data_IF_884683716549
#
_entry.id   IF_884683716549
#
_cell.length_a   1.000
_cell.length_b   1.000
_cell.length_c   1.000
_cell.angle_alpha   90.00
_cell.angle_beta   90.00
_cell.angle_gamma   90.00
#
_symmetry.space_group_name_H-M   'P 1'
#
loop_
_entity.id
_entity.type
_entity.pdbx_description
1 polymer ?
#
# COMPACT_ATOMS: atom_id res chain seq x y z
N UNK A 1 -29.88 14.88 -59.30
CA UNK A 1 -30.17 16.68 -59.71
C UNK A 1 -29.01 17.54 -58.86
N UNK A 2 -28.65 18.40 -59.93
CA UNK A 2 -27.17 19.34 -59.41
C UNK A 2 -27.36 20.34 -58.41
N UNK A 3 -26.27 21.28 -57.69
CA UNK A 3 -26.04 22.02 -57.37
C UNK A 3 -26.09 22.06 -56.12
N UNK A 4 -25.01 23.41 -55.14
CA UNK A 4 -23.85 24.17 -55.91
C UNK A 4 -22.88 24.20 -54.69
N UNK A 5 -21.40 23.88 -54.86
CA UNK A 5 -20.47 25.51 -55.21
C UNK A 5 -20.30 26.40 -54.08
N UNK A 6 -19.41 26.14 -53.50
CA UNK A 6 -18.59 27.55 -53.37
C UNK A 6 -17.62 27.04 -52.83
N UNK A 7 -15.91 26.52 -53.15
CA UNK A 7 -14.58 27.36 -53.52
C UNK A 7 -14.56 28.73 -52.55
N UNK A 8 -13.24 28.12 -51.57
CA UNK A 8 -12.48 29.84 -51.13
C UNK A 8 -11.33 29.27 -51.16
N UNK A 9 -10.48 29.80 -52.14
CA UNK A 9 -9.42 29.72 -52.57
C UNK A 9 -8.39 30.45 -50.87
N UNK A 10 -7.51 30.19 -50.65
CA UNK A 10 -6.72 30.73 -49.91
C UNK A 10 -5.04 30.33 -50.16
N UNK A 11 -4.90 30.70 -51.28
CA UNK A 11 -2.99 31.18 -51.32
C UNK A 11 -2.13 30.15 -50.61
N UNK A 12 -1.01 30.18 -51.66
CA UNK A 12 0.35 29.73 -52.07
C UNK A 12 1.08 30.44 -51.38
N UNK A 13 1.54 30.10 -49.83
CA UNK A 13 3.22 30.27 -50.18
C UNK A 13 4.51 29.37 -50.02
N UNK A 14 5.32 28.78 -50.98
CA UNK A 14 6.19 27.91 -51.40
C UNK A 14 7.59 28.77 -50.54
N UNK A 15 7.81 28.31 -49.79
CA UNK A 15 9.62 28.10 -49.26
C UNK A 15 10.02 27.38 -49.21
N UNK A 16 10.74 26.69 -50.44
CA UNK A 16 11.33 25.66 -50.34
C UNK A 16 13.18 26.30 -49.89
N UNK A 17 13.24 25.18 -48.21
CA UNK A 17 14.82 25.09 -48.27
C UNK A 17 15.16 24.02 -48.18
N UNK A 18 16.32 23.99 -48.89
CA UNK A 18 16.81 22.80 -49.65
C UNK A 18 17.54 21.84 -48.63
N UNK A 19 16.61 20.61 -48.42
CA UNK A 19 17.84 19.84 -47.65
C UNK A 19 18.31 18.91 -48.79
N UNK A 20 19.92 19.63 -48.43
CA UNK A 20 20.91 18.34 -48.53
C UNK A 20 20.67 17.01 -48.38
N UNK A 21 20.77 16.29 -49.48
CA UNK A 21 20.45 15.09 -49.48
C UNK A 21 21.99 14.43 -49.51
N UNK A 22 22.05 14.12 -48.58
CA UNK A 22 22.98 12.68 -48.51
C UNK A 22 22.75 11.69 -48.51
N UNK A 23 22.34 10.87 -49.55
CA UNK A 23 22.29 9.75 -49.67
C UNK A 23 23.66 8.53 -48.75
N UNK A 24 23.37 8.29 -48.09
CA UNK A 24 24.13 6.88 -47.58
C UNK A 24 22.59 5.80 -46.89
N UNK A 25 22.84 5.38 -47.62
CA UNK A 25 21.75 3.90 -47.19
C UNK A 25 22.28 2.85 -46.26
N UNK A 26 21.83 2.63 -45.55
CA UNK A 26 21.60 1.15 -45.37
C UNK A 26 22.86 0.60 -43.62
N UNK A 27 22.42 1.04 -42.82
CA UNK A 27 22.98 0.44 -41.90
C UNK A 27 22.04 0.48 -40.08
N UNK A 28 21.26 -0.58 -39.86
CA UNK A 28 20.65 -1.11 -38.59
C UNK A 28 21.58 -0.95 -37.47
N UNK A 29 20.92 -1.00 -36.37
CA UNK A 29 21.78 -0.46 -34.98
C UNK A 29 22.40 -1.64 -34.57
N UNK A 30 22.83 -2.81 -35.38
CA UNK A 30 23.66 -4.45 -35.26
C UNK A 30 24.79 -4.14 -36.21
N UNK A 31 25.06 -3.26 -36.53
CA UNK A 31 26.21 -2.95 -37.37
C UNK A 31 27.37 -3.90 -36.98
N UNK A 32 28.37 -4.29 -37.76
CA UNK A 32 29.73 -4.68 -36.99
C UNK A 32 31.14 -4.35 -37.63
N UNK A 33 30.75 -3.34 -38.68
CA UNK A 33 32.09 -3.18 -39.46
C UNK A 33 33.27 -2.47 -38.45
N UNK A 34 34.57 -2.66 -38.85
CA UNK A 34 36.06 -1.88 -38.11
C UNK A 34 35.90 -0.16 -38.18
N UNK A 35 34.88 0.07 -38.58
CA UNK A 35 34.78 1.98 -38.62
C UNK A 35 33.99 2.00 -37.02
N UNK A 36 32.35 1.21 -36.72
CA UNK A 36 31.67 1.13 -36.22
C UNK A 36 32.53 0.49 -34.77
N UNK A 37 33.58 -0.16 -34.86
CA UNK A 37 33.69 -1.29 -33.51
C UNK A 37 34.92 0.07 -33.03
N UNK A 38 35.86 1.00 -33.90
CA UNK A 38 36.49 2.08 -33.34
C UNK A 38 35.35 2.76 -32.71
N UNK A 39 34.44 3.74 -33.39
CA UNK A 39 33.12 4.38 -32.86
C UNK A 39 32.67 3.63 -31.49
N UNK A 40 32.44 2.50 -31.20
CA UNK A 40 31.94 1.70 -30.13
C UNK A 40 33.14 1.61 -28.89
N UNK A 41 34.05 1.90 -29.13
CA UNK A 41 35.64 1.82 -28.40
C UNK A 41 35.97 3.14 -27.70
N UNK A 42 35.38 3.99 -28.78
CA UNK A 42 35.84 5.66 -28.61
C UNK A 42 34.61 5.96 -27.29
N UNK A 43 33.08 5.45 -27.26
CA UNK A 43 32.21 5.62 -25.99
C UNK A 43 32.49 5.03 -24.55
N UNK A 44 33.65 4.16 -24.73
CA UNK A 44 33.99 3.37 -23.36
C UNK A 44 34.94 4.59 -22.45
N UNK A 45 35.38 5.44 -23.63
CA UNK A 45 36.36 6.42 -22.41
C UNK A 45 35.98 7.77 -22.96
N UNK A 46 35.01 8.20 -22.20
CA UNK A 46 34.48 9.67 -21.21
C UNK A 46 34.81 10.29 -20.34
N UNK A 47 35.48 10.63 -19.87
CA UNK A 47 35.47 11.13 -18.25
C UNK A 47 34.28 11.00 -17.75
N UNK A 48 33.95 10.22 -16.98
CA UNK A 48 32.65 10.36 -16.37
C UNK A 48 32.37 11.81 -15.70
N UNK A 49 31.79 12.57 -16.30
CA UNK A 49 31.34 14.07 -15.31
C UNK A 49 30.26 13.22 -14.40
N UNK A 50 31.15 13.05 -12.89
CA UNK A 50 30.32 11.94 -12.48
C UNK A 50 31.24 11.30 -11.27
N UNK A 51 32.29 11.28 -11.02
CA UNK A 51 33.28 11.16 -9.92
C UNK A 51 32.65 12.75 -9.12
N UNK A 52 31.58 12.04 -8.48
CA UNK A 52 31.38 13.68 -7.83
C UNK A 52 32.18 13.68 -6.64
N UNK A 53 32.94 15.17 -6.82
CA UNK A 53 33.95 15.70 -5.88
C UNK A 53 33.54 14.98 -4.62
N UNK A 54 34.04 14.87 -3.18
CA UNK A 54 33.95 14.83 -2.02
C UNK A 54 32.79 16.14 -1.61
N UNK A 55 31.43 15.23 -1.19
CA UNK A 55 30.27 16.06 -1.01
C UNK A 55 30.94 17.54 -0.58
N UNK A 56 30.43 18.67 -1.45
CA UNK A 56 30.93 19.96 -1.27
C UNK A 56 30.87 20.27 0.14
N UNK A 57 32.36 20.53 1.11
CA UNK A 57 32.43 20.50 2.24
C UNK A 57 31.73 21.20 3.32
N UNK A 58 30.87 21.02 3.34
CA UNK A 58 29.88 21.35 4.40
C UNK A 58 30.23 22.46 4.95
N UNK A 59 29.92 24.13 5.07
CA UNK A 59 30.35 25.12 5.34
C UNK A 59 29.74 25.51 6.78
N UNK A 60 30.19 25.20 7.62
CA UNK A 60 29.85 25.83 9.19
C UNK A 60 30.65 27.33 9.40
N UNK A 61 28.81 28.10 9.56
CA UNK A 61 29.79 29.50 9.71
C UNK A 61 30.82 29.94 8.97
N UNK A 62 30.58 29.49 7.33
CA UNK A 62 31.50 30.34 6.36
C UNK A 62 33.35 29.48 6.59
N UNK A 63 33.11 28.23 7.09
CA UNK A 63 34.46 27.61 7.30
C UNK A 63 34.30 26.05 6.83
N UNK A 64 35.54 25.43 5.81
CA UNK A 64 34.72 24.20 5.62
C UNK A 64 35.34 23.06 7.24
N UNK A 65 34.51 22.39 7.00
CA UNK A 65 34.31 21.40 8.14
C UNK A 65 35.58 20.30 8.51
N UNK A 66 36.21 19.94 9.55
CA UNK A 66 37.43 19.19 10.01
C UNK A 66 37.06 17.99 9.42
N UNK A 67 38.03 17.05 9.05
CA UNK A 67 37.43 15.31 8.71
C UNK A 67 36.66 15.18 9.67
N UNK A 68 36.69 15.16 11.48
CA UNK A 68 36.27 14.49 12.09
C UNK A 68 35.05 15.12 12.13
N UNK A 69 34.34 16.03 12.10
CA UNK A 69 33.11 16.95 11.76
C UNK A 69 32.84 16.46 10.44
N UNK A 70 33.02 15.82 9.40
CA UNK A 70 32.85 15.57 7.84
C UNK A 70 32.45 13.92 8.17
N UNK A 71 32.91 13.18 8.68
CA UNK A 71 32.82 12.15 9.20
C UNK A 71 31.67 11.88 10.36
N UNK A 72 30.89 12.87 11.45
CA UNK A 72 30.08 13.55 11.93
C UNK A 72 28.92 13.25 11.31
N UNK A 73 29.11 14.21 9.88
CA UNK A 73 28.02 14.49 9.27
C UNK A 73 27.39 13.10 8.62
N UNK A 74 28.71 12.59 7.45
CA UNK A 74 28.36 11.50 7.40
C UNK A 74 27.00 10.40 7.94
N UNK A 75 27.43 10.23 9.46
CA UNK A 75 27.09 9.33 10.15
C UNK A 75 25.46 9.72 10.23
N UNK A 76 25.51 11.45 10.69
CA UNK A 76 24.18 11.80 10.67
C UNK A 76 23.39 11.82 9.53
N UNK A 77 23.57 11.80 8.22
CA UNK A 77 23.05 11.91 6.84
C UNK A 77 22.67 10.20 6.83
N UNK A 78 23.34 9.49 7.24
CA UNK A 78 23.32 7.94 7.03
C UNK A 78 22.01 7.75 7.47
N UNK A 79 21.71 8.27 8.97
CA UNK A 79 20.89 7.56 9.92
C UNK A 79 19.33 8.05 9.75
N UNK A 80 19.78 9.56 9.15
CA UNK A 80 18.17 10.34 8.72
C UNK A 80 17.93 9.49 7.32
N UNK A 81 18.41 9.36 6.72
CA UNK A 81 17.94 8.35 5.67
C UNK A 81 17.40 6.81 6.24
N UNK A 82 18.47 6.48 6.67
CA UNK A 82 17.04 5.43 7.34
C UNK A 82 15.86 5.25 8.05
N UNK A 83 16.42 6.11 9.42
CA UNK A 83 14.96 6.98 10.21
C UNK A 83 13.80 7.35 8.75
N UNK A 84 14.43 8.17 8.11
CA UNK A 84 12.91 8.44 6.97
C UNK A 84 12.57 7.03 6.27
N UNK A 85 13.29 6.29 5.53
CA UNK A 85 13.14 5.22 4.96
C UNK A 85 12.41 4.43 5.93
N UNK A 86 12.70 4.22 6.92
CA UNK A 86 11.54 3.60 8.46
C UNK A 86 10.19 3.96 8.61
N UNK A 87 10.35 4.85 8.46
CA UNK A 87 8.97 5.95 9.37
C UNK A 87 8.12 5.09 8.13
N UNK A 88 8.91 6.10 6.33
CA UNK A 88 7.80 6.00 5.33
C UNK A 88 7.08 4.74 5.44
N UNK A 89 8.61 3.45 5.64
CA UNK A 89 7.54 1.97 5.18
C UNK A 89 6.52 1.93 6.36
N UNK A 90 6.32 2.43 7.51
CA UNK A 90 5.21 2.84 8.34
C UNK A 90 3.82 3.09 7.55
N UNK A 91 4.58 4.49 6.75
CA UNK A 91 2.96 4.93 6.83
C UNK A 91 2.34 4.64 5.59
N UNK A 92 3.58 4.25 4.28
CA UNK A 92 2.87 3.64 2.73
C UNK A 92 2.19 2.22 3.44
N UNK A 93 2.03 1.77 4.33
CA UNK A 93 1.74 0.49 4.87
C UNK A 93 0.28 0.94 5.58
N UNK A 94 0.14 1.76 6.52
CA UNK A 94 -0.56 2.09 7.61
C UNK A 94 -2.13 2.84 6.85
N UNK A 95 -2.03 3.74 5.81
CA UNK A 95 -2.47 4.57 4.68
C UNK A 95 -3.52 4.83 5.95
N UNK A 96 -4.67 4.75 5.68
CA UNK A 96 -5.59 5.71 6.60
C UNK A 96 -5.23 5.07 7.91
N UNK A 97 -4.51 4.44 8.47
CA UNK A 97 -4.60 4.33 9.87
C UNK A 97 -3.86 4.66 10.28
N UNK A 98 -2.99 5.52 9.74
CA UNK A 98 -1.79 6.40 10.35
C UNK A 98 -2.64 7.55 11.07
N UNK A 99 -1.98 7.81 11.91
CA UNK A 99 -2.37 8.84 12.99
C UNK A 99 -1.49 10.32 12.62
N UNK A 100 -1.71 11.21 12.16
CA UNK A 100 -0.68 12.53 12.17
C UNK A 100 0.50 12.48 11.52
N UNK A 101 0.82 11.10 10.78
CA UNK A 101 2.14 11.06 9.93
C UNK A 101 3.17 10.65 10.76
N UNK A 102 4.45 10.80 10.29
CA UNK A 102 5.60 10.30 11.24
C UNK A 102 6.24 11.57 12.16
N UNK A 103 6.59 11.46 13.09
CA UNK A 103 7.44 12.37 14.29
C UNK A 103 8.66 11.60 13.78
N UNK A 104 9.52 12.71 14.10
CA UNK A 104 11.21 12.37 14.05
C UNK A 104 11.93 13.24 15.43
N UNK A 105 12.48 12.54 15.98
CA UNK A 105 13.61 13.48 16.90
C UNK A 105 14.87 13.93 16.13
N UNK A 106 15.13 14.96 16.58
CA UNK A 106 16.62 15.61 15.32
C UNK A 106 17.67 15.90 16.05
N UNK A 107 18.94 15.71 15.40
CA UNK A 107 20.32 16.11 15.84
C UNK A 107 20.41 17.40 15.14
N UNK A 108 21.28 18.24 15.76
CA UNK A 108 22.07 19.04 14.64
C UNK A 108 23.25 18.65 14.35
N UNK A 109 23.43 19.12 13.36
CA UNK A 109 25.09 18.18 12.59
C UNK A 109 26.25 19.10 12.68
N UNK A 110 27.30 19.30 12.54
CA UNK A 110 28.38 19.97 12.70
C UNK A 110 28.24 21.30 11.46
N UNK A 111 27.35 21.11 10.31
CA UNK A 111 26.76 21.93 9.21
C UNK A 111 25.43 22.84 9.82
N UNK A 112 25.18 22.85 11.13
CA UNK A 112 23.88 23.86 11.60
C UNK A 112 22.73 23.44 10.68
N UNK A 113 22.81 21.91 10.27
CA UNK A 113 21.29 21.10 10.00
C UNK A 113 20.75 20.40 10.38
N UNK A 114 19.61 19.98 10.54
CA UNK A 114 19.13 18.95 11.83
C UNK A 114 19.02 17.44 10.75
N UNK A 115 19.15 16.41 11.82
CA UNK A 115 19.43 15.59 10.89
C UNK A 115 18.00 14.16 12.19
N UNK A 116 17.40 13.55 11.30
CA UNK A 116 16.63 12.72 11.85
C UNK A 116 17.65 11.89 12.37
N UNK A 117 17.40 11.46 13.96
CA UNK A 117 17.98 10.33 14.63
C UNK A 117 17.29 9.26 15.40
N UNK A 118 15.60 9.34 15.10
CA UNK A 118 14.65 8.38 15.04
C UNK A 118 13.16 8.61 14.81
N UNK A 119 12.45 8.15 14.89
CA UNK A 119 10.75 8.61 14.39
C UNK A 119 9.90 7.85 14.99
N UNK A 120 8.67 7.59 14.65
CA UNK A 120 8.08 6.82 14.77
C UNK A 120 6.57 7.00 14.32
N UNK A 121 5.42 6.22 13.59
CA UNK A 121 4.23 6.70 13.23
C UNK A 121 3.35 6.00 13.73
N UNK A 122 2.44 6.56 14.36
CA UNK A 122 1.57 6.26 15.37
C UNK A 122 0.45 5.74 14.49
N UNK A 123 0.40 4.44 14.62
CA UNK A 123 -1.28 3.55 13.68
C UNK A 123 -2.10 3.18 14.77
N UNK A 124 -3.33 3.57 14.59
CA UNK A 124 -4.79 3.79 15.27
C UNK A 124 -4.71 2.14 15.05
N UNK A 125 -4.96 1.38 16.19
CA UNK A 125 -5.57 -0.02 16.62
C UNK A 125 -7.09 0.16 17.29
N UNK A 126 -7.60 -0.08 15.90
CA UNK A 126 -9.40 0.30 16.06
C UNK A 126 -9.92 -0.73 15.37
N UNK A 127 -11.00 -1.41 16.51
CA UNK A 127 -12.26 -2.03 15.80
C UNK A 127 -13.32 -0.91 14.85
N UNK A 128 -13.59 -2.12 14.28
CA UNK A 128 -14.68 -1.40 12.97
C UNK A 128 -16.23 -1.38 13.33
N UNK A 129 -17.37 -1.29 12.58
CA UNK A 129 -18.49 -1.09 12.80
C UNK A 129 -18.75 -2.78 12.75
N UNK A 130 -17.96 -3.93 11.93
CA UNK A 130 -18.48 -5.47 12.04
C UNK A 130 -17.43 -6.14 12.02
N UNK A 131 -17.38 -7.34 12.22
CA UNK A 131 -16.20 -8.39 12.55
C UNK A 131 -15.64 -7.47 11.53
N UNK A 132 -15.59 -7.89 10.02
CA UNK A 132 -15.33 -8.20 8.84
C UNK A 132 -14.36 -7.03 9.13
N UNK A 133 -14.64 -5.66 9.21
CA UNK A 133 -14.27 -4.44 9.01
C UNK A 133 -12.75 -4.29 10.35
N UNK A 134 -13.84 -5.00 11.30
CA UNK A 134 -11.93 -4.69 12.74
C UNK A 134 -10.99 -6.02 11.93
N UNK A 135 -11.40 -7.45 11.18
CA UNK A 135 -10.39 -7.92 11.08
C UNK A 135 -9.47 -7.17 9.80
N UNK A 136 -10.47 -6.19 9.20
CA UNK A 136 -9.72 -5.82 7.95
C UNK A 136 -8.92 -4.92 8.34
N UNK A 137 -9.06 -4.35 9.64
CA UNK A 137 -8.09 -3.28 10.16
C UNK A 137 -7.32 -3.89 11.19
N UNK A 138 -7.52 -4.77 11.90
CA UNK A 138 -6.33 -4.92 12.90
C UNK A 138 -5.52 -5.60 11.30
N UNK A 139 -5.41 -6.87 10.06
CA UNK A 139 -4.41 -7.02 9.29
C UNK A 139 -3.64 -5.46 9.29
N UNK A 140 -4.12 -4.48 8.55
CA UNK A 140 -3.68 -3.47 8.20
C UNK A 140 -3.17 -2.95 9.36
N UNK A 141 -3.13 -2.87 10.55
CA UNK A 141 -1.91 -2.56 11.88
C UNK A 141 -0.96 -3.55 11.57
N UNK A 142 -1.42 -4.86 11.55
CA UNK A 142 -0.41 -5.76 11.37
C UNK A 142 0.45 -5.46 10.57
N UNK A 143 0.35 -5.36 9.62
CA UNK A 143 1.13 -5.32 8.10
C UNK A 143 1.84 -4.11 8.20
N UNK A 144 1.37 -2.80 8.57
CA UNK A 144 1.82 -1.54 8.59
C UNK A 144 2.95 -1.44 9.77
N UNK A 145 2.34 -1.98 11.02
CA UNK A 145 3.84 -2.21 12.30
C UNK A 145 5.37 -3.01 11.93
N UNK A 146 4.83 -4.03 10.71
CA UNK A 146 6.10 -5.07 10.54
C UNK A 146 6.36 -4.59 9.04
N UNK A 147 6.33 -3.69 9.08
CA UNK A 147 6.66 -3.04 7.59
C UNK A 147 8.52 -2.65 7.17
N UNK A 148 8.77 -2.43 8.63
CA UNK A 148 9.92 -1.69 7.85
C UNK A 148 10.73 -3.20 8.54
N UNK A 149 12.06 -3.62 7.51
CA UNK A 149 13.06 -4.45 7.69
C UNK A 149 13.43 -5.19 9.20
N UNK A 150 13.68 -3.98 10.25
CA UNK A 150 13.98 -4.01 11.29
C UNK A 150 12.69 -3.71 12.32
N UNK A 151 11.82 -3.85 12.68
CA UNK A 151 10.90 -3.18 13.11
C UNK A 151 11.31 -3.19 14.90
N UNK A 152 10.67 -2.05 15.94
CA UNK A 152 11.06 -1.70 17.14
C UNK A 152 10.24 -2.73 17.58
N UNK A 153 10.84 -2.74 18.98
CA UNK A 153 10.01 -3.47 19.88
C UNK A 153 8.50 -2.70 20.00
N UNK A 154 8.43 -1.76 19.64
CA UNK A 154 6.88 -1.10 20.32
C UNK A 154 6.31 -1.60 18.96
N UNK A 155 6.74 -1.48 18.12
CA UNK A 155 5.75 -2.24 16.31
C UNK A 155 5.68 -2.99 16.76
N UNK A 156 6.55 -4.62 16.91
CA UNK A 156 6.07 -5.91 17.23
C UNK A 156 5.04 -5.70 18.60
N UNK A 157 4.95 -5.00 19.27
CA UNK A 157 4.26 -5.23 20.34
C UNK A 157 2.62 -4.60 19.81
N UNK A 158 2.33 -3.66 18.86
CA UNK A 158 1.30 -3.43 18.49
C UNK A 158 0.49 -4.67 16.93
N UNK A 159 1.73 -5.23 16.88
CA UNK A 159 1.48 -5.77 15.89
C UNK A 159 1.06 -7.10 16.48
N UNK A 160 1.53 -7.62 17.57
CA UNK A 160 0.95 -8.80 18.59
C UNK A 160 -0.28 -8.49 18.99
N UNK A 161 -0.56 -7.17 19.10
CA UNK A 161 -2.44 -6.56 19.84
C UNK A 161 -3.57 -6.59 18.91
N UNK A 162 -2.56 -6.13 17.47
CA UNK A 162 -3.24 -6.17 16.54
C UNK A 162 -3.87 -8.13 16.10
N UNK A 163 -2.74 -8.53 15.94
CA UNK A 163 -3.08 -10.19 15.59
C UNK A 163 -4.45 -11.15 16.79
N UNK A 164 -4.55 -10.55 17.77
CA UNK A 164 -5.35 -10.96 18.66
C UNK A 164 -6.40 -10.42 18.35
N UNK A 165 -6.37 -9.04 17.96
CA UNK A 165 -7.68 -8.67 17.54
C UNK A 165 -8.47 -9.24 16.28
N UNK A 166 -7.71 -9.55 15.46
CA UNK A 166 -7.68 -10.44 14.07
C UNK A 166 -8.44 -11.68 14.38
N UNK A 167 -8.14 -12.62 15.73
CA UNK A 167 -8.37 -13.35 15.86
C UNK A 167 -9.75 -13.44 16.61
N UNK A 168 -10.31 -12.57 17.44
CA UNK A 168 -11.22 -12.26 17.72
C UNK A 168 -12.30 -12.17 16.92
N UNK A 169 -12.06 -10.93 16.08
CA UNK A 169 -12.80 -10.69 15.09
C UNK A 169 -13.41 -11.99 13.97
N UNK A 170 -12.52 -13.00 13.84
CA UNK A 170 -12.27 -14.18 13.06
C UNK A 170 -13.21 -14.98 13.49
N UNK A 171 -13.52 -15.16 14.80
CA UNK A 171 -14.14 -16.02 15.52
C UNK A 171 -15.47 -15.52 15.83
N UNK A 172 -15.74 -14.32 15.84
CA UNK A 172 -16.69 -13.83 15.67
C UNK A 172 -17.89 -13.73 14.28
N UNK A 173 -17.14 -13.35 13.11
CA UNK A 173 -17.63 -13.93 11.48
C UNK A 173 -18.00 -15.40 11.63
N UNK A 174 -17.03 -16.28 12.63
CA UNK A 174 -17.79 -17.79 12.29
C UNK A 174 -18.73 -18.21 13.04
N UNK A 175 -19.16 -17.30 14.23
CA UNK A 175 -20.30 -17.66 14.50
C UNK A 175 -21.43 -16.40 14.09
N UNK A 176 -21.16 -15.90 13.80
CA UNK A 176 -22.53 -15.31 12.98
C UNK A 176 -22.69 -15.75 11.50
N UNK A 177 -21.42 -16.21 11.10
CA UNK A 177 -22.25 -17.85 9.83
C UNK A 177 -23.04 -18.74 10.49
N UNK A 178 -22.42 -19.12 11.64
CA UNK A 178 -23.50 -20.69 11.82
C UNK A 178 -24.58 -20.28 12.27
N UNK A 179 -24.98 -19.01 13.31
CA UNK A 179 -26.32 -18.37 13.45
C UNK A 179 -27.05 -17.85 12.18
N UNK A 180 -26.46 -17.56 11.12
CA UNK A 180 -27.32 -17.36 9.69
C UNK A 180 -27.92 -18.16 8.88
N UNK A 181 -27.16 -19.44 9.41
CA UNK A 181 -27.13 -21.14 8.56
C UNK A 181 -28.36 -22.10 9.47
N UNK A 182 -28.19 -21.57 11.10
CA UNK A 182 -29.42 -22.42 11.70
C UNK A 182 -30.95 -21.62 11.94
N UNK A 183 -30.51 -19.94 11.18
CA UNK A 183 -31.85 -19.42 10.82
C UNK A 183 -32.20 -19.63 9.40
N UNK A 184 -31.52 -19.71 8.84
CA UNK A 184 -31.37 -20.31 7.33
C UNK A 184 -32.32 -21.84 7.67
N UNK A 185 -32.30 -22.67 8.49
CA UNK A 185 -32.45 -23.83 8.37
C UNK A 185 -33.96 -23.84 9.09
N UNK A 186 -33.78 -22.98 10.23
CA UNK A 186 -35.15 -23.04 10.79
C UNK A 186 -36.18 -21.89 10.31
N UNK A 187 -36.55 -22.59 9.05
CA UNK A 187 -37.79 -22.19 8.37
C UNK A 187 -39.22 -22.64 8.59
N UNK A 188 -39.83 -21.30 9.51
CA UNK A 188 -40.99 -21.46 10.53
C UNK A 188 -42.12 -22.13 9.80
N UNK A 189 -42.50 -22.27 8.48
CA UNK A 189 -43.37 -22.73 7.42
C UNK A 189 -43.05 -24.42 7.13
N UNK A 190 -41.81 -24.80 7.43
CA UNK A 190 -41.01 -26.18 7.08
C UNK A 190 -41.35 -26.60 8.31
N UNK A 191 -41.08 -26.12 9.50
CA UNK A 191 -41.30 -26.80 11.23
C UNK A 191 -42.64 -26.93 11.15
N UNK A 192 -43.67 -26.20 10.88
CA UNK A 192 -44.96 -26.08 10.94
C UNK A 192 -45.65 -27.08 10.46
N UNK A 193 -45.19 -26.90 8.77
CA UNK A 193 -45.62 -28.42 8.27
C UNK A 193 -45.02 -30.02 8.55
N UNK A 194 -44.00 -30.38 9.35
CA UNK A 194 -43.61 -30.94 9.82
C UNK A 194 -44.23 -31.31 11.28
N UNK A 195 -44.95 -29.95 12.03
CA UNK A 195 -45.55 -30.71 13.35
C UNK A 195 -46.89 -31.20 12.63
N UNK A 196 -47.28 -30.49 11.84
CA UNK A 196 -48.83 -30.81 11.41
C UNK A 196 -49.07 -32.23 10.69
N UNK A 197 -47.66 -32.88 9.55
CA UNK A 197 -47.39 -34.11 9.32
C UNK A 197 -47.29 -34.99 10.58
N UNK A 198 -46.79 -34.61 11.41
CA UNK A 198 -46.53 -35.97 12.70
C UNK A 198 -47.37 -36.12 13.80
N UNK A 199 -48.31 -34.81 13.73
CA UNK A 199 -49.35 -34.87 14.34
C UNK A 199 -50.38 -35.37 13.34
N UNK A 200 -50.47 -35.72 12.24
CA UNK A 200 -51.61 -36.63 11.21
C UNK A 200 -51.21 -38.30 11.05
N UNK A 201 -49.73 -38.28 11.17
CA UNK A 201 -48.93 -39.38 11.09
C UNK A 201 -48.96 -40.39 12.83
N UNK A 202 -49.18 -39.97 13.44
CA UNK A 202 -49.30 -40.23 14.61
C UNK A 202 -50.29 -39.35 15.66
N UNK A 203 -51.74 -40.07 15.36
CA UNK A 203 -52.63 -39.54 16.01
C UNK A 203 -52.45 -39.90 17.58
N UNK A 204 -52.43 -39.09 18.55
CA UNK A 204 -52.34 -39.43 19.81
C UNK A 204 -52.99 -40.29 20.22
N UNK A 205 -53.29 -41.16 21.41
CA UNK A 205 -54.62 -41.83 21.77
C UNK A 205 -55.15 -40.82 22.35
N UNK A 206 -56.76 -40.31 22.05
CA UNK A 206 -57.21 -39.63 23.10
C UNK A 206 -57.14 -39.89 24.59
N UNK A 207 -56.67 -39.06 25.41
CA UNK A 207 -57.06 -38.72 26.77
C UNK A 207 -58.40 -39.29 26.87
N UNK A 208 -58.45 -40.46 27.34
CA UNK A 208 -60.05 -40.88 27.93
C UNK A 208 -60.49 -39.61 28.36
N UNK A 209 -61.62 -38.91 28.09
CA UNK A 209 -61.98 -37.97 29.02
C UNK A 209 -62.19 -38.42 30.53
N UNK A 210 -62.12 -37.55 31.59
CA UNK A 210 -62.30 -37.56 32.72
C UNK A 210 -63.89 -37.44 32.49
N UNK A 211 -64.38 -38.66 33.18
CA UNK A 211 -66.05 -38.59 32.89
C UNK A 211 -66.22 -37.52 34.39
N UNK A 212 -66.96 -36.52 34.28
CA UNK A 212 -67.53 -35.45 35.31
C UNK A 212 -68.46 -36.20 36.15
N UNK A 213 -67.94 -36.77 36.78
CA UNK A 213 -69.52 -37.43 37.37
C UNK A 213 -70.41 -36.34 37.93
N UNK A 214 -71.36 -36.15 37.29
CA UNK A 214 -72.40 -34.61 37.75
C UNK A 214 -73.18 -35.61 38.66
N UNK A 215 -73.13 -35.91 39.97
CA UNK A 215 -73.70 -36.19 41.02
C UNK A 215 -73.21 -35.44 42.34
N UNK A 216 -73.87 -34.42 42.87
CA UNK A 216 -73.78 -33.90 44.40
C UNK A 216 -74.56 -32.61 44.72
#
# INVERSE_FOLDING_TARGET
MFRMVQIMSISSLSASTGYSISSSLQHGPACNCPACTAARMASIATPVAGVTPPSPSAIYSGKPLSPDQQKQLDELRSRDADVRQHEQAHMATGGALVSGGANYSYQEGPDGKQYAIGGEVSIRLSSGQTPQETLSNAKQVVAAALAPTDPSGQDRAVAAEAEQMAQQAQSEIDKQQQQQVQQAQHNPAIDTAKAIFAAIAHPQPSSKGNAVDTFA
#
